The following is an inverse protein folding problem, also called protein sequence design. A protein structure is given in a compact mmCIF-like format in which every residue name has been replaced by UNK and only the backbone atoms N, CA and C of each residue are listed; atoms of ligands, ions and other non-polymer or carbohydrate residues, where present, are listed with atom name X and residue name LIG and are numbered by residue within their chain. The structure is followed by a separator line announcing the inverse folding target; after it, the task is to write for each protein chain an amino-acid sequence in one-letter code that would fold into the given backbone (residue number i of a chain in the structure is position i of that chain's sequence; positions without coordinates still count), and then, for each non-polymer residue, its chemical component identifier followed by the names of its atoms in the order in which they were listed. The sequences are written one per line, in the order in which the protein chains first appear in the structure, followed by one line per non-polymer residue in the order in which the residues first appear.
data_IF_695629340585
#
_entry.id   IF_695629340585
#
_cell.length_a   1.000
_cell.length_b   1.000
_cell.length_c   1.000
_cell.angle_alpha   90.00
_cell.angle_beta   90.00
_cell.angle_gamma   90.00
#
_symmetry.space_group_name_H-M   'P 1'
#
loop_
_entity.id
_entity.type
_entity.pdbx_description
1 polymer ?
#
# COMPACT_ATOMS: atom_id res chain seq x y z
N UNK A 1 -23.58 39.75 0.07
CA UNK A 1 -25.43 39.76 -0.26
C UNK A 1 -26.39 39.65 0.33
N UNK A 2 -26.97 40.86 0.85
CA UNK A 2 -27.76 40.88 1.64
C UNK A 2 -29.07 40.77 1.09
N UNK A 3 -30.30 39.95 1.53
CA UNK A 3 -31.45 39.93 1.82
C UNK A 3 -32.40 39.93 2.75
N UNK A 4 -33.79 40.15 2.37
CA UNK A 4 -34.28 40.66 3.53
C UNK A 4 -36.12 40.29 3.32
N UNK A 5 -37.07 40.31 3.65
CA UNK A 5 -38.14 39.75 3.42
C UNK A 5 -39.14 41.57 2.97
N UNK A 6 -39.79 41.56 2.18
CA UNK A 6 -40.52 42.36 1.56
C UNK A 6 -41.68 43.01 2.89
N UNK A 7 -41.77 44.18 2.97
CA UNK A 7 -42.32 44.92 3.79
C UNK A 7 -43.81 45.39 2.88
N UNK A 8 -44.82 45.72 3.67
CA UNK A 8 -45.91 46.16 2.99
C UNK A 8 -45.81 47.80 2.72
N UNK A 9 -46.96 47.51 1.50
CA UNK A 9 -46.34 49.60 1.32
C UNK A 9 -45.35 49.76 0.98
N UNK A 10 -43.93 49.08 1.40
CA UNK A 10 -42.64 49.96 0.69
C UNK A 10 -42.46 49.72 -0.76
N UNK A 11 -42.36 51.12 -1.85
CA UNK A 11 -42.00 51.57 -2.87
C UNK A 11 -40.70 51.23 -2.98
N UNK A 12 -39.42 50.81 -2.12
CA UNK A 12 -38.16 50.68 -2.26
C UNK A 12 -37.49 50.29 -0.68
N UNK A 13 -36.20 50.45 -1.08
CA UNK A 13 -35.03 49.77 0.58
C UNK A 13 -34.22 50.65 0.09
N UNK A 14 -33.60 50.98 1.41
CA UNK A 14 -31.99 51.83 1.37
C UNK A 14 -31.65 50.67 1.74
N UNK A 15 -30.38 50.86 1.32
CA UNK A 15 -29.20 49.65 1.80
C UNK A 15 -27.91 50.93 2.53
N UNK A 16 -27.50 50.15 3.87
CA UNK A 16 -26.61 51.30 4.68
C UNK A 16 -25.52 49.79 4.65
N UNK A 17 -24.51 50.39 4.95
CA UNK A 17 -22.90 49.69 5.71
C UNK A 17 -22.37 50.29 6.74
N UNK A 18 -21.52 49.62 7.36
CA UNK A 18 -20.64 50.29 8.50
C UNK A 18 -19.94 49.63 8.82
N UNK A 19 -18.44 50.08 9.67
CA UNK A 19 -17.51 48.97 9.67
C UNK A 19 -17.41 48.18 11.39
N UNK A 20 -18.69 48.97 11.47
CA UNK A 20 -19.11 48.15 12.97
C UNK A 20 -20.26 48.42 13.28
N UNK A 21 -20.67 47.87 14.09
CA UNK A 21 -22.07 47.41 14.43
C UNK A 21 -22.83 48.40 15.16
N UNK A 22 -22.67 49.55 14.68
CA UNK A 22 -23.22 51.24 14.92
C UNK A 22 -24.37 51.85 13.64
N UNK A 23 -25.11 52.14 13.06
CA UNK A 23 -26.09 52.59 12.43
C UNK A 23 -26.16 54.11 12.39
N UNK A 24 -25.60 54.45 13.26
CA UNK A 24 -24.89 56.21 13.18
C UNK A 24 -23.64 56.41 12.38
N UNK A 25 -22.50 55.37 12.40
CA UNK A 25 -21.69 55.12 11.94
C UNK A 25 -21.77 54.66 10.03
N UNK A 26 -22.90 54.29 10.02
CA UNK A 26 -23.57 53.51 8.27
C UNK A 26 -23.28 54.72 7.70
N UNK A 27 -23.10 54.48 5.91
CA UNK A 27 -23.26 55.26 4.87
C UNK A 27 -24.02 54.58 4.48
N UNK A 28 -25.31 55.46 3.74
CA UNK A 28 -25.75 54.94 2.76
C UNK A 28 -25.16 54.26 1.43
N UNK A 29 -25.18 52.97 1.07
CA UNK A 29 -25.26 52.26 -0.06
C UNK A 29 -25.44 52.20 -1.29
N UNK A 30 -26.81 52.23 -1.20
CA UNK A 30 -27.51 52.57 -2.60
C UNK A 30 -29.31 52.28 -2.52
N UNK A 31 -29.89 51.91 -3.11
CA UNK A 31 -30.93 51.97 -2.98
C UNK A 31 -31.12 50.65 -3.95
N UNK A 32 -32.50 49.67 -3.07
CA UNK A 32 -32.94 48.31 -4.07
C UNK A 32 -34.71 48.45 -4.03
N UNK A 33 -35.14 48.34 -5.14
CA UNK A 33 -36.53 48.18 -5.49
C UNK A 33 -37.30 46.64 -4.80
N UNK A 34 -36.39 45.66 -4.92
CA UNK A 34 -36.42 44.41 -3.86
C UNK A 34 -35.23 43.60 -3.51
N UNK A 35 -35.92 42.40 -2.87
CA UNK A 35 -34.41 41.79 -2.37
C UNK A 35 -33.91 40.58 -3.42
N UNK A 36 -32.85 40.19 -3.35
CA UNK A 36 -31.39 40.71 -2.99
C UNK A 36 -30.61 42.31 -3.40
N UNK A 37 -29.86 42.52 -2.04
CA UNK A 37 -28.84 43.67 -3.23
C UNK A 37 -27.33 42.96 -2.95
N UNK A 38 -26.43 43.62 -4.16
CA UNK A 38 -25.15 42.74 -3.91
C UNK A 38 -24.26 44.04 -3.73
N UNK A 39 -23.52 44.15 -2.49
CA UNK A 39 -22.44 45.16 -2.98
C UNK A 39 -20.76 44.62 -3.29
N UNK A 40 -21.15 45.67 -4.65
CA UNK A 40 -19.55 44.96 -5.38
C UNK A 40 -18.18 45.83 -4.59
N UNK A 41 -18.25 46.69 -3.52
CA UNK A 41 -17.56 47.65 -3.39
C UNK A 41 -16.60 47.09 -2.01
N UNK A 42 -16.76 46.14 -1.61
CA UNK A 42 -15.92 45.67 -0.59
C UNK A 42 -15.15 44.92 -1.21
N UNK A 43 -13.97 44.70 -0.09
CA UNK A 43 -12.60 43.80 -0.27
C UNK A 43 -12.70 42.69 0.44
N UNK A 44 -12.26 41.64 0.03
CA UNK A 44 -11.82 40.58 1.01
C UNK A 44 -11.66 40.27 2.67
N UNK A 45 -10.64 41.57 3.16
CA UNK A 45 -9.92 42.29 3.94
C UNK A 45 -10.70 42.22 5.13
N UNK A 46 -12.17 42.86 4.69
CA UNK A 46 -13.14 43.78 5.95
C UNK A 46 -14.54 42.98 5.86
N UNK A 47 -14.95 43.23 7.14
CA UNK A 47 -16.05 42.16 7.44
C UNK A 47 -16.94 43.55 8.19
N UNK A 48 -17.98 43.88 7.39
CA UNK A 48 -18.92 45.13 7.24
C UNK A 48 -19.97 44.78 7.82
N UNK A 49 -20.97 45.21 8.46
CA UNK A 49 -22.42 45.48 9.03
C UNK A 49 -22.86 46.39 8.11
N UNK A 50 -24.45 45.44 8.01
CA UNK A 50 -25.62 45.69 6.68
C UNK A 50 -26.66 46.05 7.65
N UNK A 51 -27.42 47.15 6.82
CA UNK A 51 -28.72 47.43 7.63
C UNK A 51 -29.60 47.44 6.13
N UNK A 52 -31.01 47.55 6.19
CA UNK A 52 -31.81 47.52 5.41
C UNK A 52 -32.99 48.80 5.95
N UNK A 53 -33.96 49.65 5.65
CA UNK A 53 -34.97 49.93 5.34
C UNK A 53 -35.96 50.30 4.30
N UNK A 54 -37.03 50.08 4.65
CA UNK A 54 -38.24 50.23 3.26
C UNK A 54 -38.51 51.98 3.27
N UNK A 55 -38.84 52.05 1.91
CA UNK A 55 -38.88 53.50 1.93
C UNK A 55 -39.88 53.58 1.30
N UNK A 56 -40.85 54.57 1.27
CA UNK A 56 -41.65 54.86 0.09
C UNK A 56 -41.74 56.74 -0.23
N UNK A 57 -42.60 57.25 -0.64
CA UNK A 57 -42.78 58.46 -1.63
C UNK A 57 -43.10 59.65 -0.56
N UNK A 58 -43.59 58.96 0.83
CA UNK A 58 -43.70 60.20 1.76
C UNK A 58 -42.26 59.72 2.82
N UNK A 59 -42.32 58.87 3.24
CA UNK A 59 -41.03 58.85 4.35
C UNK A 59 -40.36 57.09 4.70
N UNK A 60 -39.22 56.94 5.29
CA UNK A 60 -38.55 55.88 5.81
C UNK A 60 -38.45 55.39 6.41
N UNK A 61 -38.70 53.91 7.01
CA UNK A 61 -39.36 53.10 8.16
C UNK A 61 -38.01 52.83 8.93
N UNK A 62 -37.93 52.47 10.19
CA UNK A 62 -37.15 52.43 11.10
C UNK A 62 -36.04 50.87 10.24
N UNK A 63 -34.75 50.97 10.78
CA UNK A 63 -33.54 50.24 10.37
C UNK A 63 -33.86 49.05 10.50
N UNK A 64 -33.65 47.68 9.80
CA UNK A 64 -33.22 46.46 10.27
C UNK A 64 -32.56 46.26 11.17
N UNK A 65 -32.64 45.29 12.08
CA UNK A 65 -31.75 44.33 12.62
C UNK A 65 -30.28 44.77 11.87
N UNK A 66 -29.14 44.69 12.29
CA UNK A 66 -27.88 44.91 11.56
C UNK A 66 -27.37 43.25 11.30
N UNK A 67 -26.96 43.12 10.51
CA UNK A 67 -26.44 41.68 9.71
C UNK A 67 -25.08 41.93 9.03
N UNK A 68 -24.19 41.10 9.61
CA UNK A 68 -22.74 40.83 9.01
C UNK A 68 -22.50 40.71 8.33
N UNK A 69 -21.72 41.03 7.08
CA UNK A 69 -20.78 40.62 6.35
C UNK A 69 -19.80 40.43 5.71
N UNK A 70 -19.24 39.49 5.27
CA UNK A 70 -17.44 40.14 3.65
C UNK A 70 -17.65 39.26 2.70
N UNK A 71 -16.83 40.14 1.78
CA UNK A 71 -16.38 39.70 0.69
C UNK A 71 -15.30 38.63 0.72
N UNK A 72 -16.02 36.89 0.83
CA UNK A 72 -14.79 35.95 0.76
C UNK A 72 -13.47 35.85 -0.28
N UNK A 73 -12.86 35.95 0.61
CA UNK A 73 -11.29 35.54 -0.01
C UNK A 73 -11.33 34.27 -1.65
N UNK A 74 -10.57 34.63 -2.63
CA UNK A 74 -11.04 34.06 -3.47
C UNK A 74 -10.09 32.43 -3.25
N UNK A 75 -10.84 30.83 -4.33
CA UNK A 75 -10.40 30.11 -3.88
C UNK A 75 -9.02 30.21 -4.56
N UNK A 76 -8.07 29.06 -3.10
CA UNK A 76 -6.67 28.78 -4.00
C UNK A 76 -6.71 27.89 -5.05
N UNK A 77 -5.71 28.43 -6.04
CA UNK A 77 -5.40 27.18 -7.39
C UNK A 77 -4.43 26.61 -7.21
N UNK A 78 -4.46 25.64 -8.51
CA UNK A 78 -3.37 24.61 -8.12
C UNK A 78 -3.04 23.94 -7.18
N UNK A 79 -4.09 23.52 -6.57
CA UNK A 79 -4.59 22.18 -5.56
C UNK A 79 -3.91 20.64 -6.55
N UNK A 80 -2.69 20.42 -5.73
CA UNK A 80 -2.26 18.83 -6.34
C UNK A 80 -1.89 18.27 -4.68
N UNK A 81 -2.56 16.71 -5.12
CA UNK A 81 -2.22 15.82 -4.19
C UNK A 81 -1.01 14.57 -4.51
N UNK A 82 -0.95 13.93 -3.82
CA UNK A 82 0.08 12.89 -3.94
C UNK A 82 -0.61 11.68 -4.21
N UNK A 83 -0.49 11.13 -5.57
CA UNK A 83 -1.16 9.78 -5.87
C UNK A 83 0.01 8.62 -5.53
N UNK A 84 0.21 7.86 -4.79
CA UNK A 84 0.37 6.72 -4.06
C UNK A 84 2.41 7.02 -4.21
N UNK A 85 2.79 8.16 -3.83
CA UNK A 85 3.88 8.38 -3.76
C UNK A 85 4.38 7.51 -2.27
N UNK A 86 3.83 8.10 -0.82
CA UNK A 86 3.82 8.13 0.35
C UNK A 86 2.98 6.70 0.82
N UNK A 87 3.98 6.02 1.86
CA UNK A 87 3.21 5.22 2.62
C UNK A 87 2.15 5.43 3.65
N UNK A 88 2.67 6.33 4.06
CA UNK A 88 2.40 7.00 5.31
C UNK A 88 1.40 8.64 4.80
N UNK A 89 1.22 8.73 4.05
CA UNK A 89 0.55 10.50 4.07
C UNK A 89 -0.04 10.85 2.57
N UNK A 90 -1.15 11.20 2.58
CA UNK A 90 -1.04 12.05 1.31
C UNK A 90 -0.54 13.79 1.68
N UNK A 91 0.43 13.95 0.37
CA UNK A 91 0.48 15.48 0.54
C UNK A 91 0.10 16.63 -0.34
N UNK A 92 -0.21 17.50 0.24
CA UNK A 92 -1.17 18.55 -0.45
C UNK A 92 -0.19 20.28 -0.79
N UNK A 93 -0.47 20.52 -1.95
CA UNK A 93 0.29 21.73 -2.37
C UNK A 93 -1.02 22.91 -3.02
N UNK A 94 -0.42 23.88 -3.01
CA UNK A 94 -1.60 24.84 -3.73
C UNK A 94 -0.97 25.98 -3.44
N UNK A 95 -0.98 27.15 -4.38
CA UNK A 95 -1.05 28.56 -4.74
C UNK A 95 -1.09 29.51 -3.25
N UNK A 96 -0.60 30.58 -3.19
CA UNK A 96 -0.73 31.52 -2.02
C UNK A 96 -1.61 32.42 -2.37
N UNK A 97 -3.17 32.37 -1.70
CA UNK A 97 -3.55 33.46 -1.82
C UNK A 97 -3.73 35.18 -1.36
N UNK A 98 -3.42 36.02 -1.98
CA UNK A 98 -3.13 37.45 -1.32
C UNK A 98 -4.52 37.78 -0.24
N UNK A 99 -4.10 38.09 0.54
CA UNK A 99 -5.17 38.50 1.65
C UNK A 99 -5.46 37.23 2.97
N UNK A 100 -4.91 36.14 2.55
CA UNK A 100 -5.44 34.93 3.13
C UNK A 100 -4.00 34.95 4.55
N UNK A 101 -4.33 34.78 5.65
CA UNK A 101 -3.59 34.50 6.36
C UNK A 101 -3.17 33.10 6.35
N UNK A 102 -4.04 31.93 6.37
CA UNK A 102 -4.19 30.67 6.87
C UNK A 102 -5.36 29.70 5.54
N UNK A 103 -5.54 28.51 5.62
CA UNK A 103 -6.20 27.85 4.88
C UNK A 103 -6.68 26.55 5.73
N UNK A 104 -8.33 26.40 5.29
CA UNK A 104 -8.79 25.19 5.47
C UNK A 104 -8.68 24.18 4.71
N UNK A 105 -8.18 22.77 5.02
CA UNK A 105 -8.27 22.08 4.29
C UNK A 105 -9.46 21.15 4.90
N UNK A 106 -10.08 20.17 3.60
CA UNK A 106 -11.13 19.33 3.45
C UNK A 106 -10.84 17.92 2.41
N UNK A 107 -11.34 17.16 3.40
CA UNK A 107 -11.36 15.75 2.54
C UNK A 107 -12.67 14.74 2.70
N UNK A 108 -12.83 14.51 1.52
CA UNK A 108 -13.86 13.55 1.44
C UNK A 108 -13.93 12.18 0.76
N UNK A 109 -14.25 11.05 0.46
CA UNK A 109 -14.17 9.90 0.10
C UNK A 109 -14.80 9.79 -1.18
N UNK A 110 -15.79 10.64 -1.84
CA UNK A 110 -16.25 11.07 -2.73
C UNK A 110 -16.32 12.64 -3.09
N UNK A 111 -15.99 13.01 -4.35
CA UNK A 111 -16.06 14.15 -5.10
C UNK A 111 -17.00 15.45 -4.70
N UNK A 112 -17.71 15.31 -3.33
CA UNK A 112 -18.59 16.54 -3.21
C UNK A 112 -17.78 17.05 -2.02
N UNK A 113 -18.28 18.24 -2.09
CA UNK A 113 -18.14 18.75 -0.70
C UNK A 113 -19.34 18.43 0.41
N UNK A 114 -20.52 17.92 0.02
CA UNK A 114 -21.58 17.86 1.08
C UNK A 114 -20.72 16.71 1.78
N UNK A 115 -20.47 17.21 3.07
CA UNK A 115 -20.32 16.35 4.40
C UNK A 115 -18.56 15.85 4.32
N UNK A 116 -17.98 16.74 4.08
CA UNK A 116 -16.41 16.77 3.84
C UNK A 116 -16.21 17.06 4.86
N UNK A 117 -15.19 16.17 5.97
CA UNK A 117 -15.07 16.83 7.11
C UNK A 117 -13.14 17.83 6.70
N UNK A 118 -13.22 18.31 8.17
CA UNK A 118 -11.93 19.46 8.24
C UNK A 118 -10.92 18.43 8.62
N UNK A 119 -9.77 18.75 8.18
CA UNK A 119 -8.33 18.16 8.13
C UNK A 119 -7.63 19.52 9.25
N UNK A 120 -8.08 20.52 8.65
CA UNK A 120 -7.27 21.81 9.43
C UNK A 120 -8.11 22.98 8.93
N UNK A 121 -8.47 23.82 9.83
CA UNK A 121 -9.18 24.38 10.14
C UNK A 121 -8.43 26.39 9.82
N UNK A 122 -7.26 26.06 10.03
CA UNK A 122 -5.67 26.83 10.25
C UNK A 122 -4.32 26.16 10.08
N UNK A 123 -4.39 26.60 8.63
CA UNK A 123 -2.95 26.07 7.84
C UNK A 123 -2.54 27.40 7.39
N UNK A 124 -0.94 27.84 8.26
CA UNK A 124 -0.55 29.14 7.84
C UNK A 124 0.35 28.45 6.33
N UNK A 125 0.40 27.52 6.23
CA UNK A 125 1.15 27.14 4.71
C UNK A 125 0.49 26.83 3.79
N UNK A 126 0.95 27.02 2.62
CA UNK A 126 0.60 26.38 1.26
C UNK A 126 0.72 25.00 1.01
N UNK A 127 0.97 23.96 1.97
CA UNK A 127 1.02 22.59 1.93
C UNK A 127 0.50 22.05 3.33
N UNK A 128 0.05 20.65 3.28
CA UNK A 128 -0.48 19.99 3.89
C UNK A 128 0.07 18.74 3.95
N UNK A 129 0.31 17.95 5.23
CA UNK A 129 0.46 16.72 5.04
C UNK A 129 -0.74 15.70 5.87
N UNK A 130 -1.60 14.69 4.75
CA UNK A 130 -2.64 14.21 5.97
C UNK A 130 -1.96 12.97 5.93
N UNK A 131 -1.70 12.99 7.15
CA UNK A 131 -1.05 11.42 7.88
C UNK A 131 -2.18 10.69 8.55
N UNK A 132 -3.34 11.13 8.30
CA UNK A 132 -4.53 10.46 8.98
C UNK A 132 -5.26 9.24 7.53
N UNK A 133 -4.95 9.34 6.52
CA UNK A 133 -5.38 8.99 5.62
C UNK A 133 -5.02 7.00 5.36
N UNK A 134 -5.86 6.75 5.19
CA UNK A 134 -6.09 5.39 4.98
C UNK A 134 -5.75 4.39 4.11
N UNK A 135 -4.66 3.07 3.57
CA UNK A 135 -3.84 2.61 2.32
C UNK A 135 -5.36 2.22 1.67
N UNK A 136 -5.45 2.08 0.29
CA UNK A 136 -6.74 1.32 -0.44
C UNK A 136 -7.76 2.10 -1.06
N UNK A 137 -7.67 3.37 -0.69
CA UNK A 137 -8.81 4.62 -0.28
C UNK A 137 -8.21 5.83 -1.09
N UNK A 138 -9.27 6.07 -2.63
CA UNK A 138 -9.12 7.60 -3.05
C UNK A 138 -9.61 8.11 -2.40
N UNK A 139 -9.02 9.69 -1.92
CA UNK A 139 -9.83 10.93 -1.28
C UNK A 139 -10.00 12.02 -2.01
N UNK A 140 -10.72 12.63 -1.84
CA UNK A 140 -11.10 14.09 -2.61
C UNK A 140 -10.62 15.36 -1.57
N UNK A 141 -9.90 15.95 -2.17
CA UNK A 141 -8.89 17.60 -0.86
C UNK A 141 -10.00 18.38 -1.59
N UNK A 142 -9.98 19.63 -0.59
CA UNK A 142 -10.48 20.92 -1.07
C UNK A 142 -9.62 21.89 0.15
N UNK A 143 -9.22 23.09 -0.81
CA UNK A 143 -8.78 24.22 0.55
C UNK A 143 -9.91 25.26 0.07
N UNK A 144 -9.89 26.11 1.36
CA UNK A 144 -10.16 27.25 1.43
C UNK A 144 -9.55 28.28 1.85
N UNK A 145 -9.32 29.50 1.38
CA UNK A 145 -8.35 30.59 1.50
C UNK A 145 -9.21 31.34 3.16
N UNK A 146 -8.14 31.82 3.96
CA UNK A 146 -8.98 32.26 5.25
C UNK A 146 -7.99 33.03 5.71
N UNK A 147 -8.66 34.25 6.42
CA UNK A 147 -7.75 35.13 7.66
C UNK A 147 -9.15 35.60 8.41
N UNK A 148 -8.72 36.36 9.01
CA UNK A 148 -9.07 36.39 10.67
C UNK A 148 -10.81 37.11 9.91
N UNK A 149 -11.55 37.64 9.28
CA UNK A 149 -12.79 37.72 9.11
C UNK A 149 -13.30 36.45 8.58
N UNK A 150 -12.94 35.57 7.61
CA UNK A 150 -13.31 34.25 7.32
C UNK A 150 -13.02 33.85 6.65
N UNK A 151 -13.43 32.28 6.10
CA UNK A 151 -12.92 31.94 5.08
C UNK A 151 -13.67 32.31 3.42
N UNK A 152 -13.07 31.88 2.65
CA UNK A 152 -12.67 32.33 1.12
C UNK A 152 -14.06 30.97 0.12
N UNK A 153 -13.79 31.33 -1.01
CA UNK A 153 -14.50 30.16 -1.79
C UNK A 153 -13.51 29.02 -1.90
N UNK A 154 -14.25 27.73 -2.08
CA UNK A 154 -13.70 26.45 -2.30
C UNK A 154 -12.99 26.26 -3.91
N UNK A 155 -12.17 25.44 -3.23
CA UNK A 155 -11.08 25.53 -4.46
C UNK A 155 -12.12 24.27 -5.21
N UNK A 156 -11.43 24.04 -6.54
CA UNK A 156 -11.39 22.75 -7.35
C UNK A 156 -11.06 21.35 -6.30
N UNK A 157 -11.65 20.28 -6.32
CA UNK A 157 -11.36 19.40 -5.65
C UNK A 157 -9.98 18.71 -6.92
N UNK A 158 -9.28 18.09 -5.48
CA UNK A 158 -8.09 16.83 -6.09
C UNK A 158 -8.05 16.03 -5.77
N UNK A 159 -7.79 14.79 -6.03
CA UNK A 159 -7.63 13.00 -5.55
C UNK A 159 -6.05 12.83 -4.92
N UNK A 160 -6.04 12.28 -4.21
CA UNK A 160 -4.83 11.72 -3.81
C UNK A 160 -5.12 10.32 -3.14
N UNK A 161 -3.87 9.65 -2.85
CA UNK A 161 -3.95 8.27 -2.54
C UNK A 161 -2.73 8.31 -1.78
N UNK A 162 -2.52 6.90 -0.61
CA UNK A 162 -1.46 6.58 -0.10
C UNK A 162 -0.22 5.15 -0.95
N UNK A 163 0.44 5.15 -1.17
CA UNK A 163 1.00 4.25 -2.04
C UNK A 163 1.11 2.91 -0.89
N UNK A 164 0.49 1.35 -1.09
CA UNK A 164 0.56 0.51 0.01
C UNK A 164 1.96 0.23 0.51
N UNK A 165 2.19 -0.47 1.77
CA UNK A 165 3.30 -0.64 2.46
C UNK A 165 3.56 -1.96 1.80
N UNK A 166 4.80 -2.33 1.71
CA UNK A 166 5.60 -3.38 1.25
C UNK A 166 5.29 -4.26 2.60
N UNK A 167 4.46 -6.03 1.98
CA UNK A 167 4.70 -7.16 2.86
C UNK A 167 5.95 -7.02 4.19
N UNK A 168 5.35 -7.57 5.21
CA UNK A 168 6.68 -7.83 6.77
C UNK A 168 6.45 -9.29 6.60
N UNK A 169 7.83 -9.97 7.49
CA UNK A 169 7.62 -11.29 7.81
C UNK A 169 7.48 -12.27 6.58
N UNK A 170 8.39 -12.15 5.37
CA UNK A 170 8.16 -13.27 5.10
C UNK A 170 8.74 -14.42 5.04
N UNK A 171 8.29 -15.70 4.71
CA UNK A 171 8.73 -16.45 5.59
C UNK A 171 8.80 -17.55 4.40
N UNK A 172 9.85 -18.34 4.24
CA UNK A 172 9.38 -19.51 3.23
C UNK A 172 10.06 -20.78 3.87
N UNK A 173 9.19 -22.02 3.82
CA UNK A 173 9.86 -23.44 4.01
C UNK A 173 10.97 -24.13 3.52
N UNK A 174 11.56 -24.42 4.39
CA UNK A 174 13.07 -25.18 4.47
C UNK A 174 13.02 -26.70 4.42
N UNK A 175 12.69 -27.58 3.24
CA UNK A 175 12.63 -28.54 3.09
C UNK A 175 11.51 -29.39 4.11
N UNK A 176 10.78 -28.82 4.24
CA UNK A 176 9.69 -29.17 5.15
C UNK A 176 8.14 -29.52 4.43
N UNK A 177 7.76 -28.55 3.21
CA UNK A 177 6.67 -29.03 2.83
C UNK A 177 6.99 -29.82 1.61
N UNK A 178 6.24 -31.02 1.63
CA UNK A 178 6.59 -32.06 0.05
C UNK A 178 5.90 -31.08 -1.27
N UNK A 179 6.90 -31.47 -2.25
CA UNK A 179 6.53 -30.79 -3.37
C UNK A 179 6.81 -29.23 -3.97
N UNK A 180 6.86 -28.42 -2.87
CA UNK A 180 7.18 -27.25 -2.89
C UNK A 180 7.92 -26.43 -2.16
N UNK A 181 8.17 -25.26 -2.23
CA UNK A 181 8.07 -24.05 -1.30
C UNK A 181 7.03 -23.56 -0.81
N UNK A 182 6.52 -23.35 0.44
CA UNK A 182 5.51 -22.43 0.99
C UNK A 182 5.95 -21.24 1.45
N UNK A 183 5.14 -20.15 0.58
CA UNK A 183 6.03 -18.97 1.12
C UNK A 183 4.79 -18.29 1.73
N UNK A 184 5.28 -17.56 2.86
CA UNK A 184 4.01 -16.91 4.15
C UNK A 184 4.54 -15.63 3.96
N UNK A 185 3.31 -14.48 4.35
CA UNK A 185 3.70 -13.26 4.92
C UNK A 185 2.99 -12.30 5.68
N UNK A 186 2.61 -11.39 6.42
CA UNK A 186 2.06 -10.60 6.96
C UNK A 186 0.84 -9.80 5.66
N UNK A 187 -0.56 -9.74 6.27
CA UNK A 187 -1.41 -8.87 5.26
C UNK A 187 -0.73 -7.38 5.14
N UNK A 188 -1.02 -6.81 4.18
CA UNK A 188 -0.84 -5.12 3.98
C UNK A 188 -2.59 -4.38 4.28
N UNK A 189 -2.83 -3.66 4.97
CA UNK A 189 -4.21 -3.18 5.13
C UNK A 189 -4.24 -2.11 3.56
N UNK A 190 -5.27 -2.43 3.10
CA UNK A 190 -5.65 -1.60 1.81
C UNK A 190 -5.02 -2.28 0.96
N UNK A 191 -4.71 -3.55 0.73
CA UNK A 191 -4.15 -4.50 -0.62
C UNK A 191 -5.50 -5.06 -0.92
N UNK A 192 -5.42 -5.23 -2.34
CA UNK A 192 -6.37 -6.57 -2.60
C UNK A 192 -5.90 -7.52 -2.94
N UNK A 193 -4.46 -7.90 -3.31
CA UNK A 193 -3.94 -8.98 -3.84
C UNK A 193 -2.24 -8.43 -3.34
N UNK A 194 -1.47 -10.00 -3.76
CA UNK A 194 -0.07 -9.94 -3.59
C UNK A 194 0.13 -10.83 -4.88
N UNK A 195 1.52 -9.79 -4.78
CA UNK A 195 2.63 -10.37 -6.59
C UNK A 195 3.89 -11.37 -5.40
N UNK A 196 3.77 -12.28 -6.17
CA UNK A 196 5.14 -13.23 -5.37
C UNK A 196 6.17 -13.12 -6.43
N UNK A 197 7.17 -12.87 -5.80
CA UNK A 197 8.49 -12.82 -6.65
C UNK A 197 9.83 -13.47 -6.08
N UNK A 198 10.45 -13.86 -7.26
CA UNK A 198 11.69 -14.92 -6.65
C UNK A 198 13.03 -14.56 -7.15
N UNK A 199 13.93 -15.19 -7.24
CA UNK A 199 14.85 -14.96 -7.74
C UNK A 199 16.01 -16.44 -7.18
N UNK A 200 17.08 -17.14 -8.13
CA UNK A 200 18.00 -17.80 -7.32
C UNK A 200 18.83 -17.45 -6.82
N UNK A 201 19.25 -16.00 -6.15
CA UNK A 201 20.33 -15.17 -5.40
C UNK A 201 19.39 -14.42 -4.16
N UNK A 202 20.62 -14.02 -3.36
CA UNK A 202 19.75 -12.97 -2.64
C UNK A 202 20.02 -11.68 -3.02
N UNK A 203 19.85 -11.26 -4.55
CA UNK A 203 19.93 -10.15 -4.99
C UNK A 203 18.69 -9.83 -5.13
N UNK A 204 17.81 -8.47 -5.31
CA UNK A 204 16.54 -8.03 -6.10
C UNK A 204 16.81 -7.63 -7.74
N UNK A 205 18.26 -7.54 -7.89
CA UNK A 205 18.78 -7.86 -9.45
C UNK A 205 17.80 -8.95 -10.35
N UNK A 206 17.04 -8.80 -11.44
CA UNK A 206 16.79 -10.27 -11.94
C UNK A 206 15.43 -10.49 -11.13
N UNK A 207 15.09 -10.02 -10.35
CA UNK A 207 13.73 -11.27 -9.32
C UNK A 207 12.58 -11.32 -10.82
N UNK A 208 12.42 -12.34 -10.47
CA UNK A 208 11.08 -12.65 -11.80
C UNK A 208 9.48 -12.69 -10.98
N UNK A 209 8.70 -12.34 -11.00
CA UNK A 209 7.39 -12.84 -11.00
C UNK A 209 6.81 -14.15 -11.33
N UNK A 210 6.49 -14.79 -10.47
CA UNK A 210 5.88 -16.11 -10.36
C UNK A 210 4.47 -16.21 -9.60
N UNK A 211 4.04 -15.65 -8.83
CA UNK A 211 2.59 -15.79 -9.09
C UNK A 211 2.06 -13.98 -9.04
N UNK A 212 0.35 -13.93 -9.31
CA UNK A 212 0.02 -12.46 -9.39
C UNK A 212 -1.52 -13.01 -8.54
N UNK A 213 -2.12 -11.75 -8.33
CA UNK A 213 -3.56 -11.68 -8.08
C UNK A 213 -3.79 -12.56 -6.70
N UNK A 214 -2.73 -13.13 -6.12
CA UNK A 214 -2.85 -14.19 -4.78
C UNK A 214 -3.51 -13.43 -3.88
N UNK A 215 -4.96 -13.41 -3.70
CA UNK A 215 -6.11 -13.42 -2.59
C UNK A 215 -5.50 -13.46 -1.13
N UNK A 216 -4.96 -14.70 -0.71
CA UNK A 216 -4.24 -14.69 0.66
C UNK A 216 -2.66 -14.70 0.96
N UNK A 217 -2.59 -14.46 2.16
CA UNK A 217 -1.46 -14.06 2.69
C UNK A 217 0.00 -15.58 2.42
N UNK A 218 -0.18 -16.67 1.32
CA UNK A 218 0.17 -17.64 1.20
C UNK A 218 0.37 -18.18 -0.09
N UNK A 219 1.50 -18.53 -0.45
CA UNK A 219 1.62 -19.21 -2.18
C UNK A 219 2.69 -20.52 -1.13
N UNK A 220 2.70 -21.40 -2.26
CA UNK A 220 2.99 -22.76 -2.78
C UNK A 220 3.59 -22.73 -4.26
N UNK A 221 5.31 -22.50 -4.03
CA UNK A 221 5.83 -22.50 -5.52
C UNK A 221 6.07 -24.22 -5.60
N UNK A 222 5.28 -24.54 -6.84
CA UNK A 222 5.66 -26.49 -6.79
C UNK A 222 6.84 -26.05 -7.82
N UNK A 223 7.22 -24.96 -8.43
CA UNK A 223 8.21 -25.59 -9.97
C UNK A 223 9.35 -25.04 -9.79
N UNK A 224 9.99 -24.71 -8.40
CA UNK A 224 11.12 -25.01 -7.96
C UNK A 224 12.20 -26.47 -7.98
N UNK A 225 13.36 -25.89 -8.99
CA UNK A 225 13.85 -27.50 -8.44
C UNK A 225 14.27 -28.09 -7.15
N UNK A 226 13.97 -29.33 -6.78
CA UNK A 226 14.63 -30.40 -6.03
C UNK A 226 15.79 -29.29 -5.30
N UNK A 227 16.09 -29.21 -4.29
CA UNK A 227 17.91 -29.10 -4.01
C UNK A 227 18.18 -27.78 -3.97
N UNK A 228 17.31 -26.94 -4.94
CA UNK A 228 17.65 -25.33 -5.51
C UNK A 228 17.23 -24.75 -4.16
N UNK A 229 18.35 -23.59 -3.74
CA UNK A 229 17.82 -22.43 -2.93
C UNK A 229 16.96 -20.97 -3.51
N UNK A 230 15.48 -20.83 -3.34
CA UNK A 230 15.07 -19.96 -4.14
C UNK A 230 15.11 -18.92 -2.58
N UNK A 231 14.72 -17.76 -3.31
CA UNK A 231 14.99 -16.13 -2.83
C UNK A 231 13.74 -15.27 -3.08
N UNK A 232 12.49 -15.27 -1.79
CA UNK A 232 10.89 -14.92 -2.09
C UNK A 232 10.82 -13.59 -1.63
N UNK A 233 10.52 -12.80 -2.43
CA UNK A 233 10.03 -11.41 -1.93
C UNK A 233 8.32 -11.23 -2.76
N UNK A 234 7.79 -10.42 -1.79
CA UNK A 234 6.28 -10.12 -1.62
C UNK A 234 5.81 -8.75 -2.48
N UNK A 235 5.05 -8.19 -3.20
CA UNK A 235 4.62 -7.00 -3.36
C UNK A 235 3.01 -7.16 -2.70
N UNK A 236 2.54 -5.85 -2.21
CA UNK A 236 0.95 -5.32 -2.00
C UNK A 236 0.64 -5.02 -3.25
N UNK A 237 -0.59 -5.36 -3.72
CA UNK A 237 -0.75 -4.55 -4.89
C UNK A 237 -2.68 -4.67 -4.34
N UNK A 238 -3.34 -3.12 -4.92
CA UNK A 238 -4.63 -2.82 -4.84
C UNK A 238 -4.73 -2.21 -6.34
N UNK A 239 -6.22 -1.33 -6.28
CA UNK A 239 -6.77 -0.81 -7.89
C UNK A 239 -5.67 0.38 -7.76
N UNK A 240 -5.42 1.26 -6.73
CA UNK A 240 -4.88 2.13 -6.81
C UNK A 240 -3.18 2.47 -6.87
N UNK A 241 -2.69 1.54 -6.04
CA UNK A 241 -1.60 1.58 -5.96
C UNK A 241 -0.60 -0.49 -5.98
N UNK A 242 0.77 -0.30 -6.20
CA UNK A 242 1.69 -1.38 -5.87
C UNK A 242 2.27 -0.97 -4.93
N UNK A 243 2.87 -1.68 -3.69
CA UNK A 243 4.12 -1.16 -2.77
C UNK A 243 5.41 -1.89 -3.83
N UNK A 244 6.72 -1.51 -2.97
CA UNK A 244 7.73 -1.92 -3.16
C UNK A 244 8.19 -3.51 -2.95
N UNK A 245 8.93 -4.28 -3.66
CA UNK A 245 9.25 -4.99 -2.69
C UNK A 245 9.39 -5.50 -1.25
N UNK A 246 8.93 -6.25 -0.78
CA UNK A 246 8.83 -6.88 1.02
C UNK A 246 10.78 -6.33 1.35
N UNK A 247 10.98 -5.39 2.47
CA UNK A 247 12.17 -5.13 2.82
C UNK A 247 13.14 -6.20 2.99
N UNK A 248 12.54 -7.41 3.41
CA UNK A 248 13.35 -8.82 3.68
C UNK A 248 12.53 -10.18 2.42
N UNK A 249 13.30 -10.44 2.21
CA UNK A 249 13.25 -12.10 1.70
C UNK A 249 13.31 -13.00 3.01
N UNK A 250 12.68 -14.05 2.63
CA UNK A 250 13.41 -15.61 3.12
C UNK A 250 13.89 -16.31 1.98
N UNK A 251 14.52 -17.51 2.04
CA UNK A 251 14.92 -18.42 1.59
C UNK A 251 14.53 -19.66 2.00
N UNK A 252 14.04 -20.39 0.99
CA UNK A 252 13.14 -21.75 1.18
C UNK A 252 13.78 -23.03 -0.16
N UNK A 253 13.50 -23.89 0.33
CA UNK A 253 14.07 -25.25 -0.73
C UNK A 253 13.20 -26.26 -0.36
N UNK A 254 13.08 -26.61 -1.90
CA UNK A 254 12.52 -28.13 -1.56
C UNK A 254 13.55 -28.93 -1.01
N UNK A 255 13.71 -30.18 -0.28
CA UNK A 255 14.62 -30.97 -0.14
C UNK A 255 14.67 -31.61 -0.98
N UNK A 256 15.85 -31.95 -1.96
CA UNK A 256 16.62 -32.68 -2.66
C UNK A 256 16.68 -34.39 -2.79
N UNK A 257 15.68 -35.04 -3.34
CA UNK A 257 15.53 -36.14 -2.90
C UNK A 257 17.25 -36.55 -3.61
N UNK A 258 16.94 -37.35 -2.38
CA UNK A 258 18.27 -38.16 -2.43
C UNK A 258 18.78 -38.86 -3.54
N UNK A 259 19.64 -37.61 -4.47
CA UNK A 259 20.53 -37.87 -5.82
C UNK A 259 20.77 -39.88 -5.33
N UNK A 260 20.53 -40.13 -6.62
CA UNK A 260 20.98 -41.90 -6.92
C UNK A 260 22.50 -41.41 -7.49
N UNK A 261 23.79 -42.19 -6.83
CA UNK A 261 25.00 -41.57 -7.41
C UNK A 261 24.88 -42.18 -8.69
N UNK A 262 25.58 -41.15 -9.40
CA UNK A 262 25.99 -41.61 -10.89
C UNK A 262 27.21 -42.50 -11.05
N UNK A 263 26.95 -43.52 -11.95
CA UNK A 263 27.99 -44.61 -12.77
C UNK A 263 28.69 -45.06 -11.61
N UNK A 264 27.77 -46.01 -10.95
CA UNK A 264 28.01 -47.55 -10.32
C UNK A 264 28.51 -48.17 -11.04
N UNK A 265 29.86 -48.47 -11.29
CA UNK A 265 30.89 -49.51 -11.53
C UNK A 265 30.92 -50.60 -10.46
N UNK A 266 31.10 -52.13 -10.95
CA UNK A 266 30.72 -53.21 -10.29
C UNK A 266 31.79 -54.15 -11.12
N UNK A 267 32.43 -54.21 -10.45
CA UNK A 267 33.88 -55.39 -9.90
C UNK A 267 33.78 -57.00 -9.48
N UNK A 268 33.74 -57.26 -9.87
CA UNK A 268 33.78 -59.10 -9.26
C UNK A 268 35.48 -59.43 -8.93
N UNK A 269 35.57 -59.97 -7.85
CA UNK A 269 36.51 -60.33 -7.52
C UNK A 269 36.72 -61.57 -6.71
N UNK A 270 37.94 -62.61 -6.71
CA UNK A 270 38.06 -64.06 -6.53
C UNK A 270 37.49 -63.84 -4.51
N UNK A 271 37.22 -62.88 -4.35
CA UNK A 271 36.79 -63.00 -3.07
C UNK A 271 35.58 -61.86 -2.96
N UNK A 272 34.81 -61.27 -3.33
CA UNK A 272 33.99 -60.41 -3.01
C UNK A 272 33.49 -59.60 -3.91
N UNK A 273 32.55 -58.57 -4.07
CA UNK A 273 32.07 -57.77 -5.15
C UNK A 273 32.46 -56.04 -4.71
N UNK A 274 33.51 -55.22 -5.62
CA UNK A 274 33.49 -54.01 -5.47
C UNK A 274 33.19 -53.03 -6.05
N UNK A 275 31.80 -52.11 -4.88
CA UNK A 275 31.52 -51.24 -5.99
C UNK A 275 32.59 -49.69 -6.14
N UNK A 276 32.23 -49.19 -7.08
CA UNK A 276 32.70 -47.67 -7.26
C UNK A 276 32.04 -46.94 -7.59
N UNK A 277 31.32 -45.63 -7.15
CA UNK A 277 30.33 -44.84 -7.53
C UNK A 277 31.20 -43.18 -7.31
N UNK A 278 30.48 -42.64 -7.90
CA UNK A 278 30.55 -41.31 -8.08
C UNK A 278 29.97 -40.97 -6.88
N UNK A 279 30.76 -39.76 -5.91
CA UNK A 279 29.97 -39.26 -4.62
C UNK A 279 29.97 -37.48 -4.89
N UNK A 280 28.82 -37.40 -3.80
CA UNK A 280 28.79 -35.87 -3.29
C UNK A 280 29.21 -35.59 -2.59
N UNK A 281 30.13 -34.37 -2.41
CA UNK A 281 30.49 -34.02 -1.34
C UNK A 281 30.06 -33.85 0.02
N UNK A 282 30.37 -34.06 1.55
CA UNK A 282 29.29 -33.66 2.28
C UNK A 282 27.68 -34.56 2.71
N UNK A 283 28.01 -35.76 1.93
CA UNK A 283 27.18 -36.57 1.65
C UNK A 283 27.67 -37.99 2.30
N UNK A 284 26.67 -38.94 3.33
CA UNK A 284 26.93 -40.00 3.17
C UNK A 284 26.06 -41.17 2.74
N UNK A 285 26.57 -42.32 2.30
CA UNK A 285 25.67 -43.47 1.56
C UNK A 285 25.93 -44.33 2.20
N UNK A 286 24.50 -45.01 2.09
CA UNK A 286 24.05 -46.76 2.59
C UNK A 286 24.24 -47.64 1.48
N UNK A 287 24.67 -48.73 1.65
CA UNK A 287 24.60 -49.87 0.48
C UNK A 287 23.55 -50.98 1.25
N UNK A 288 22.50 -51.30 0.33
CA UNK A 288 21.69 -52.65 0.46
C UNK A 288 21.99 -53.44 -0.38
N UNK A 289 21.73 -54.79 -0.42
CA UNK A 289 21.36 -55.82 -0.89
C UNK A 289 20.43 -56.56 -1.08
N UNK A 290 20.20 -57.59 -2.04
CA UNK A 290 18.78 -58.86 -1.65
C UNK A 290 19.23 -59.34 -2.77
N UNK A 291 18.92 -60.93 -2.44
CA UNK A 291 18.82 -62.00 -3.74
C UNK A 291 17.50 -61.82 -4.00
N UNK A 292 16.22 -61.34 -4.03
CA UNK A 292 14.92 -61.51 -4.26
C UNK A 292 14.58 -59.51 -4.23
N UNK A 293 14.05 -59.41 -5.45
CA UNK A 293 13.42 -58.15 -5.40
C UNK A 293 12.25 -57.65 -4.75
N UNK A 294 11.38 -58.46 -4.64
CA UNK A 294 10.04 -58.79 -3.52
C UNK A 294 10.39 -58.82 -2.12
N UNK A 295 11.79 -59.08 -1.91
CA UNK A 295 11.94 -59.38 -0.06
C UNK A 295 12.83 -57.89 0.28
N UNK A 296 13.19 -57.86 1.69
CA UNK A 296 13.37 -56.86 2.24
C UNK A 296 14.82 -56.67 2.21
N UNK A 297 15.49 -55.00 1.68
CA UNK A 297 16.39 -55.32 1.70
C UNK A 297 17.50 -55.29 2.84
N UNK A 298 18.46 -56.10 2.82
CA UNK A 298 19.62 -55.89 3.75
C UNK A 298 20.58 -54.63 4.13
N UNK A 299 20.76 -54.15 4.88
CA UNK A 299 22.06 -52.93 4.87
C UNK A 299 23.30 -53.97 5.10
N UNK A 300 24.06 -53.42 3.95
CA UNK A 300 25.19 -54.03 3.44
C UNK A 300 26.73 -53.42 4.32
N UNK A 301 26.30 -51.95 4.25
CA UNK A 301 26.96 -50.60 5.03
C UNK A 301 25.87 -49.77 5.23
N UNK A 302 26.27 -48.99 6.90
CA UNK A 302 25.05 -48.03 7.34
C UNK A 302 24.93 -46.94 6.90
N UNK A 303 26.98 -46.07 6.56
CA UNK A 303 27.09 -44.69 6.24
C UNK A 303 28.58 -45.20 5.97
N UNK A 304 28.88 -43.76 4.65
CA UNK A 304 30.26 -43.60 4.27
C UNK A 304 30.40 -42.29 4.05
N UNK A 305 31.18 -41.71 4.02
CA UNK A 305 31.79 -40.48 3.79
C UNK A 305 32.71 -40.90 2.31
N UNK A 306 32.94 -39.87 1.35
CA UNK A 306 33.58 -40.07 0.36
C UNK A 306 35.21 -40.13 0.53
N UNK A 307 36.08 -41.05 0.25
CA UNK A 307 37.64 -40.72 0.49
C UNK A 307 38.00 -42.16 1.15
N UNK A 308 37.37 -42.98 1.56
CA UNK A 308 38.10 -44.14 2.62
C UNK A 308 36.93 -45.24 2.61
N UNK A 309 37.09 -46.27 1.24
CA UNK A 309 36.46 -47.18 1.96
C UNK A 309 36.77 -48.66 0.73
N UNK A 310 36.97 -49.79 1.31
CA UNK A 310 37.31 -51.15 0.59
C UNK A 310 35.79 -51.77 1.16
N UNK A 311 34.87 -52.06 0.37
CA UNK A 311 34.01 -53.23 0.63
C UNK A 311 34.63 -54.58 0.85
N UNK A 312 34.47 -55.23 2.35
CA UNK A 312 35.03 -56.71 1.78
C UNK A 312 33.66 -57.06 2.81
N UNK A 313 32.63 -57.25 2.07
CA UNK A 313 31.23 -58.73 2.72
C UNK A 313 30.92 -59.54 1.30
N UNK A 314 31.55 -60.35 2.52
CA UNK A 314 31.71 -61.96 1.15
C UNK A 314 29.64 -62.63 1.61
N UNK A 315 29.15 -62.61 0.44
CA UNK A 315 28.44 -63.68 0.13
C UNK A 315 28.70 -65.03 -1.02
N UNK A 316 28.43 -66.13 0.00
CA UNK A 316 28.32 -66.84 -0.86
C UNK A 316 26.85 -67.15 -1.59
N UNK A 317 26.71 -66.66 -2.60
CA UNK A 317 25.63 -66.85 -3.35
C UNK A 317 25.85 -68.65 -4.01
N UNK A 318 24.88 -69.32 -4.05
CA UNK A 318 24.83 -70.35 -4.75
C UNK A 318 24.78 -70.20 -6.49
N UNK A 319 25.20 -71.01 -7.22
CA UNK A 319 25.90 -70.29 -9.15
C UNK A 319 24.91 -69.98 -10.00
N UNK A 320 23.19 -70.04 -9.12
CA UNK A 320 22.29 -69.26 -10.31
C UNK A 320 21.72 -68.46 -9.68
N UNK A 321 21.91 -67.85 -8.33
CA UNK A 321 21.51 -67.01 -7.70
C UNK A 321 21.82 -65.18 -8.16
N UNK A 322 20.89 -64.12 -8.63
CA UNK A 322 21.23 -63.21 -9.14
C UNK A 322 21.40 -62.15 -7.89
N UNK A 323 22.22 -61.17 -7.03
CA UNK A 323 21.83 -60.35 -6.47
C UNK A 323 22.13 -59.18 -7.07
N UNK A 324 21.10 -58.35 -6.46
CA UNK A 324 21.02 -56.95 -6.30
C UNK A 324 21.23 -55.76 -5.63
N UNK A 325 21.64 -54.83 -5.70
CA UNK A 325 22.38 -54.08 -5.39
C UNK A 325 21.66 -51.93 -5.06
N UNK A 326 21.77 -51.77 -4.18
CA UNK A 326 21.28 -50.14 -4.31
C UNK A 326 22.00 -49.06 -3.27
N UNK A 327 22.09 -48.72 -3.64
CA UNK A 327 23.47 -47.37 -2.79
C UNK A 327 22.07 -46.14 -3.11
N UNK A 328 22.23 -45.76 -2.03
CA UNK A 328 21.39 -44.50 -1.17
C UNK A 328 22.10 -42.91 -0.85
N UNK A 329 22.02 -42.10 -1.33
CA UNK A 329 22.57 -41.30 -0.16
C UNK A 329 21.78 -40.56 1.02
N UNK A 330 21.89 -40.69 2.10
CA UNK A 330 21.74 -39.76 3.59
C UNK A 330 21.86 -38.52 4.15
N UNK A 331 20.53 -37.69 4.43
CA UNK A 331 21.16 -36.48 4.77
C UNK A 331 21.87 -36.56 6.23
N UNK A 332 22.30 -37.77 6.94
CA UNK A 332 22.78 -37.53 7.89
C UNK A 332 24.36 -38.18 7.81
N UNK A 333 25.23 -37.55 8.48
CA UNK A 333 27.20 -37.90 8.06
C UNK A 333 26.94 -39.60 8.62
#
# INVERSE_FOLDING_TARGET
MATWAPVILAEGYELWRGPSNDVELAGLLGNASTSPYIDFTVTATQGNYYWVRATNSITSGTFSTPNFGYCGLPAPLGLVASDGVFTDRVTLSWSSVPGAEAYEVWRHTLDTTNGAGWLALWNASTNYADIVAVPGYRFYYWVKSKNQVGAGLISQSESGFLMLSPPSSVMASYGTVPNGVGVNWASVDGSDWYEVWWNDSSSTVGVEKIADCVAWTNYLDSEITPGMIGYYWIKASGTLSTSALSVAYDNGMIAGDPEIPESIGIATRLQGISLCCQTITGRSYRVQGTTNLMANWTNLYTTFTPGRGRLTSIFTTDIDSQLFLRVESTNSP
#
